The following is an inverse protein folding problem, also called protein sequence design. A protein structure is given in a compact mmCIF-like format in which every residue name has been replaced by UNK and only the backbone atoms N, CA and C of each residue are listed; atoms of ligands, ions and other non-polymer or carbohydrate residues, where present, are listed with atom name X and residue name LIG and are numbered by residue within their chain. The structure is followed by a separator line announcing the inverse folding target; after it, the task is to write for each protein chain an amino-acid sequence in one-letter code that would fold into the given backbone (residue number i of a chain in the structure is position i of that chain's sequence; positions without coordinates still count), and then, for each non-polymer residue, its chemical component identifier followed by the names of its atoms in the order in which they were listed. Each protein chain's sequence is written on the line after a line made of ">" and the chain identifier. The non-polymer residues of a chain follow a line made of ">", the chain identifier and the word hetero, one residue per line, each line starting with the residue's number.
data_IF_847097671410
#
_entry.id   IF_847097671410
#
_cell.length_a   1.000
_cell.length_b   1.000
_cell.length_c   1.000
_cell.angle_alpha   90.00
_cell.angle_beta   90.00
_cell.angle_gamma   90.00
#
_symmetry.space_group_name_H-M   'P 1'
#
loop_
_entity.id
_entity.type
_entity.pdbx_description
1 polymer ?
#
# COMPACT_ATOMS: atom_id res chain seq x y z
N UNK A 1 -25.37 16.00 -16.56
CA UNK A 1 -24.53 14.87 -17.17
C UNK A 1 -23.01 15.84 -16.81
N UNK A 2 -22.41 15.37 -15.62
CA UNK A 2 -20.70 16.27 -15.43
C UNK A 2 -20.35 15.73 -15.87
N UNK A 3 -19.50 16.47 -16.70
CA UNK A 3 -18.06 15.98 -17.76
C UNK A 3 -17.60 15.21 -17.23
N UNK A 4 -16.79 13.72 -17.92
CA UNK A 4 -15.79 13.04 -17.73
C UNK A 4 -14.57 13.76 -17.02
N UNK A 5 -14.31 14.62 -17.76
CA UNK A 5 -13.10 15.76 -17.27
C UNK A 5 -13.15 16.17 -15.69
N UNK A 6 -13.99 15.67 -14.69
CA UNK A 6 -13.90 16.49 -13.89
C UNK A 6 -14.03 15.00 -12.23
N UNK A 7 -14.00 13.97 -13.41
CA UNK A 7 -13.65 12.41 -12.52
C UNK A 7 -12.37 11.95 -12.44
N UNK A 8 -12.13 11.93 -10.87
CA UNK A 8 -11.07 10.85 -10.80
C UNK A 8 -10.73 9.69 -11.57
N UNK A 9 -9.74 9.28 -12.95
CA UNK A 9 -10.10 7.86 -12.83
C UNK A 9 -8.61 7.08 -12.25
N UNK A 10 -9.43 5.76 -11.98
CA UNK A 10 -8.49 4.62 -11.59
C UNK A 10 -8.50 3.58 -12.11
N UNK A 11 -7.18 2.63 -12.44
CA UNK A 11 -7.47 1.49 -13.29
C UNK A 11 -7.15 0.48 -12.12
N UNK A 12 -8.26 -0.32 -12.46
CA UNK A 12 -8.62 -1.96 -11.96
C UNK A 12 -7.65 -2.90 -12.34
N UNK A 13 -7.16 -3.55 -11.81
CA UNK A 13 -7.01 -5.56 -12.36
C UNK A 13 -7.69 -5.96 -11.33
N UNK A 14 -9.00 -6.52 -12.24
CA UNK A 14 -9.94 -7.24 -11.40
C UNK A 14 -9.99 -8.47 -11.58
N UNK A 15 -8.89 -9.22 -12.02
CA UNK A 15 -8.23 -10.63 -11.81
C UNK A 15 -7.10 -11.33 -10.89
N UNK A 16 -6.90 -10.00 -10.35
CA UNK A 16 -6.35 -10.64 -9.06
C UNK A 16 -7.39 -10.70 -7.64
N UNK A 17 -6.47 -11.84 -6.71
CA UNK A 17 -6.83 -12.24 -5.52
C UNK A 17 -7.65 -13.13 -5.31
N UNK A 18 -7.75 -13.76 -4.09
CA UNK A 18 -7.96 -15.01 -3.86
C UNK A 18 -9.57 -15.75 -3.82
N UNK A 19 -10.46 -14.14 -3.95
CA UNK A 19 -11.84 -14.25 -3.93
C UNK A 19 -12.77 -14.08 -4.98
N UNK A 20 -11.92 -13.85 -6.26
CA UNK A 20 -12.19 -13.66 -7.36
C UNK A 20 -12.93 -12.25 -7.69
N UNK A 21 -13.56 -12.49 -8.89
CA UNK A 21 -14.06 -10.88 -9.94
C UNK A 21 -15.52 -10.35 -8.67
N UNK A 22 -15.96 -11.37 -8.03
CA UNK A 22 -17.52 -10.94 -7.41
C UNK A 22 -17.28 -10.03 -6.10
N UNK A 23 -15.75 -10.88 -5.87
CA UNK A 23 -15.30 -9.91 -4.25
C UNK A 23 -14.54 -8.56 -4.66
N UNK A 24 -13.79 -8.37 -5.78
CA UNK A 24 -13.60 -7.22 -6.46
C UNK A 24 -14.67 -6.44 -6.71
N UNK A 25 -15.66 -6.66 -7.40
CA UNK A 25 -16.74 -5.95 -7.62
C UNK A 25 -17.30 -5.25 -6.68
N UNK A 26 -17.67 -5.85 -5.44
CA UNK A 26 -18.35 -5.36 -4.58
C UNK A 26 -17.37 -4.30 -3.74
N UNK A 27 -16.10 -4.64 -3.63
CA UNK A 27 -15.12 -3.83 -3.76
C UNK A 27 -15.27 -2.11 -4.13
N UNK A 28 -15.42 -2.55 -5.35
CA UNK A 28 -15.58 -1.27 -6.27
C UNK A 28 -16.58 -0.32 -5.79
N UNK A 29 -17.83 -1.31 -5.91
CA UNK A 29 -19.13 -0.67 -5.39
C UNK A 29 -19.42 0.15 -4.52
N UNK A 30 -18.79 -0.40 -3.44
CA UNK A 30 -18.54 -0.15 -1.82
C UNK A 30 -17.41 1.14 -1.50
N UNK A 31 -16.30 1.45 -2.74
CA UNK A 31 -15.13 2.57 -2.81
C UNK A 31 -16.38 3.51 -3.60
N UNK A 32 -17.15 3.08 -4.40
CA UNK A 32 -18.07 4.44 -5.39
C UNK A 32 -19.11 5.25 -4.71
N UNK A 33 -20.02 4.21 -3.66
CA UNK A 33 -20.76 4.70 -2.50
C UNK A 33 -20.23 5.41 -1.89
N UNK A 34 -19.35 5.70 -1.61
CA UNK A 34 -17.91 6.60 -0.64
C UNK A 34 -17.30 7.80 -1.65
N UNK A 35 -17.32 7.77 -2.90
CA UNK A 35 -16.72 8.81 -3.54
C UNK A 35 -17.22 8.32 -5.24
N UNK A 36 -18.52 9.63 -5.29
CA UNK A 36 -19.13 8.73 -6.59
C UNK A 36 -18.23 9.71 -7.85
N UNK A 37 -16.89 10.55 -7.44
CA UNK A 37 -15.99 11.64 -8.42
C UNK A 37 -15.13 10.78 -8.95
N UNK A 38 -15.68 9.03 -8.45
CA UNK A 38 -14.24 8.15 -9.68
C UNK A 38 -14.87 7.74 -10.58
N UNK A 39 -14.06 7.66 -11.52
CA UNK A 39 -14.38 6.59 -12.91
C UNK A 39 -13.29 5.95 -12.87
N UNK A 40 -13.83 4.22 -13.20
CA UNK A 40 -13.11 3.01 -13.24
C UNK A 40 -12.63 2.69 -14.59
N UNK A 41 -11.10 2.20 -14.90
CA UNK A 41 -10.62 1.65 -15.70
C UNK A 41 -10.77 0.25 -15.60
N UNK A 42 -11.86 -0.69 -15.66
CA UNK A 42 -11.59 -2.09 -15.24
C UNK A 42 -11.42 -2.87 -16.37
N UNK A 43 -9.99 -3.72 -16.00
CA UNK A 43 -9.48 -4.37 -16.86
C UNK A 43 -9.62 -6.00 -16.19
N UNK A 44 -10.30 -6.91 -17.29
CA UNK A 44 -10.68 -8.31 -16.94
C UNK A 44 -10.37 -9.44 -17.81
N UNK A 45 -10.85 -10.36 -17.76
CA UNK A 45 -10.59 -11.76 -18.60
C UNK A 45 -11.85 -11.97 -18.96
N UNK A 46 -12.52 -12.82 -19.94
CA UNK A 46 -13.84 -13.15 -20.38
C UNK A 46 -14.89 -12.80 -20.09
N UNK A 47 -15.87 -13.12 -19.98
CA UNK A 47 -17.31 -12.88 -19.87
C UNK A 47 -18.05 -12.26 -18.82
N UNK A 48 -17.31 -13.04 -17.63
CA UNK A 48 -18.01 -13.26 -16.49
C UNK A 48 -18.10 -11.38 -15.75
N UNK A 49 -17.25 -10.62 -15.93
CA UNK A 49 -17.12 -9.66 -15.02
C UNK A 49 -18.00 -8.72 -15.91
N UNK A 50 -18.25 -8.40 -17.29
CA UNK A 50 -18.87 -7.57 -17.70
C UNK A 50 -20.50 -8.11 -17.26
N UNK A 51 -20.70 -9.35 -17.21
CA UNK A 51 -22.10 -9.72 -16.88
C UNK A 51 -22.68 -9.46 -15.71
N UNK A 52 -21.50 -9.30 -14.63
CA UNK A 52 -21.81 -8.77 -13.12
C UNK A 52 -22.04 -7.46 -13.06
N UNK A 53 -21.44 -7.05 -14.21
CA UNK A 53 -21.11 -4.99 -14.42
C UNK A 53 -22.39 -4.88 -14.68
N UNK A 54 -23.46 -5.19 -15.39
CA UNK A 54 -24.29 -5.55 -16.40
C UNK A 54 -25.51 -5.38 -14.96
N UNK A 55 -25.51 -5.92 -13.78
CA UNK A 55 -26.12 -6.38 -13.15
C UNK A 55 -26.40 -5.00 -11.80
N UNK A 56 -24.89 -4.38 -11.62
CA UNK A 56 -24.72 -3.76 -11.02
C UNK A 56 -25.12 -2.25 -11.27
N UNK A 57 -26.47 -1.86 -11.01
CA UNK A 57 -27.03 -0.89 -11.14
C UNK A 57 -26.03 0.87 -10.84
N UNK A 58 -25.96 0.42 -9.42
CA UNK A 58 -24.69 1.88 -8.64
C UNK A 58 -23.80 2.36 -9.18
N UNK A 59 -23.07 1.07 -9.83
CA UNK A 59 -21.71 1.53 -11.52
C UNK A 59 -22.55 2.09 -12.82
N UNK A 60 -23.73 2.15 -12.49
CA UNK A 60 -23.82 2.79 -14.05
C UNK A 60 -23.31 4.34 -14.60
N UNK A 61 -22.30 4.15 -15.67
CA UNK A 61 -21.82 5.70 -16.19
C UNK A 61 -20.65 5.50 -15.38
N UNK A 62 -20.34 5.18 -14.45
CA UNK A 62 -18.99 5.20 -13.45
C UNK A 62 -17.50 4.55 -14.16
N UNK A 63 -17.95 3.55 -14.86
CA UNK A 63 -17.03 3.01 -15.37
C UNK A 63 -16.32 2.39 -17.24
N UNK A 64 -15.41 2.01 -17.07
CA UNK A 64 -15.53 1.67 -18.66
C UNK A 64 -14.49 0.20 -19.09
N UNK A 65 -15.10 -0.87 -18.93
CA UNK A 65 -14.68 -2.29 -19.01
C UNK A 65 -13.79 -2.39 -20.56
N UNK A 66 -12.51 -3.04 -19.75
CA UNK A 66 -11.47 -3.45 -21.03
C UNK A 66 -10.83 -4.80 -20.87
N UNK A 67 -11.23 -5.59 -21.80
CA UNK A 67 -11.14 -6.85 -22.15
C UNK A 67 -9.00 -6.99 -22.18
N UNK A 68 -8.94 -8.16 -21.40
CA UNK A 68 -7.63 -8.46 -21.56
C UNK A 68 -7.81 -10.15 -21.75
N UNK A 69 -6.68 -10.49 -22.48
CA UNK A 69 -6.48 -12.14 -22.89
C UNK A 69 -5.93 -12.81 -21.84
N UNK A 70 -5.13 -12.69 -20.86
CA UNK A 70 -4.48 -13.24 -19.70
C UNK A 70 -5.02 -12.91 -18.51
N UNK A 71 -4.43 -13.55 -17.63
CA UNK A 71 -4.29 -13.70 -15.91
C UNK A 71 -3.03 -13.71 -15.89
N UNK A 72 -2.47 -13.10 -14.53
CA UNK A 72 -1.07 -13.57 -13.87
C UNK A 72 -1.55 -14.79 -12.55
N UNK A 73 -1.39 -15.45 -12.29
CA UNK A 73 -1.35 -16.04 -11.39
C UNK A 73 -0.81 -15.34 -10.28
N UNK A 74 -1.30 -16.25 -9.25
CA UNK A 74 -0.81 -15.49 -7.57
C UNK A 74 0.19 -16.10 -7.56
N UNK A 75 0.91 -17.18 -7.95
CA UNK A 75 2.13 -18.06 -7.42
C UNK A 75 3.15 -18.22 -9.10
N UNK A 76 3.00 -17.09 -9.72
CA UNK A 76 3.79 -17.25 -11.09
C UNK A 76 5.05 -16.73 -10.43
N UNK A 77 6.18 -17.22 -10.77
CA UNK A 77 7.33 -16.49 -11.18
C UNK A 77 7.79 -14.88 -11.56
N UNK A 78 7.94 -14.19 -10.91
CA UNK A 78 8.03 -12.55 -11.54
C UNK A 78 8.86 -12.47 -12.98
N UNK A 79 9.68 -13.29 -12.80
CA UNK A 79 10.15 -13.01 -14.36
C UNK A 79 8.76 -13.48 -15.37
N UNK A 80 8.44 -15.03 -15.40
CA UNK A 80 7.84 -15.33 -16.17
C UNK A 80 6.41 -14.38 -16.53
N UNK A 81 5.79 -14.01 -15.58
CA UNK A 81 4.54 -12.74 -15.84
C UNK A 81 5.30 -11.67 -16.69
N UNK A 82 6.80 -11.17 -16.04
CA UNK A 82 6.93 -10.08 -17.19
C UNK A 82 7.38 -10.77 -18.51
N UNK A 83 7.80 -11.99 -19.23
CA UNK A 83 8.03 -12.39 -20.56
C UNK A 83 7.02 -12.71 -21.33
N UNK A 84 5.57 -13.34 -20.41
CA UNK A 84 4.55 -13.94 -20.67
C UNK A 84 3.15 -12.99 -20.44
N UNK A 85 3.29 -12.20 -19.80
CA UNK A 85 1.84 -11.03 -19.54
C UNK A 85 1.45 -9.89 -19.71
N UNK A 86 2.36 -9.71 -20.99
CA UNK A 86 2.08 -8.54 -21.61
C UNK A 86 0.56 -8.48 -22.28
N UNK A 87 -0.44 -9.14 -22.05
CA UNK A 87 -1.29 -9.08 -22.61
C UNK A 87 -2.74 -9.74 -21.23
N UNK A 88 -1.70 -9.38 -20.23
CA UNK A 88 -2.53 -9.47 -19.34
C UNK A 88 -3.50 -8.15 -18.33
N UNK A 89 -4.57 -8.69 -17.74
CA UNK A 89 -5.33 -7.41 -16.75
C UNK A 89 -4.37 -6.62 -15.84
N UNK A 90 -3.44 -6.78 -15.35
CA UNK A 90 -2.43 -6.74 -14.38
C UNK A 90 -1.13 -5.45 -15.61
N UNK A 91 -0.76 -5.88 -16.69
CA UNK A 91 -0.28 -4.88 -17.84
C UNK A 91 -1.14 -4.51 -18.40
N UNK A 92 -2.19 -3.92 -18.49
CA UNK A 92 -3.00 -3.39 -19.31
C UNK A 92 -3.62 -2.18 -18.10
N UNK A 93 -3.64 -2.72 -16.88
CA UNK A 93 -3.97 -1.49 -15.74
C UNK A 93 -2.92 -0.35 -15.34
N UNK A 94 -2.09 -0.98 -15.39
CA UNK A 94 -0.59 -0.48 -15.84
C UNK A 94 -0.12 0.62 -16.48
N UNK A 95 -0.52 -0.45 -18.17
CA UNK A 95 -0.31 0.57 -19.25
C UNK A 95 -1.57 1.73 -19.23
N UNK A 96 -2.69 1.93 -18.61
CA UNK A 96 -3.42 3.16 -18.28
C UNK A 96 -3.06 4.00 -17.80
N UNK A 97 -2.03 3.43 -16.62
CA UNK A 97 -1.22 4.80 -16.17
C UNK A 97 -0.26 4.81 -16.77
N UNK A 98 0.46 4.43 -17.26
CA UNK A 98 1.72 4.86 -17.65
C UNK A 98 1.45 5.82 -19.20
N UNK A 99 0.66 6.03 -19.26
CA UNK A 99 -0.63 6.44 -20.88
C UNK A 99 -0.94 7.78 -20.42
N UNK A 100 -1.06 8.11 -19.33
CA UNK A 100 -2.13 9.10 -18.60
C UNK A 100 -3.40 8.71 -18.85
N UNK A 101 -4.09 7.50 -19.20
CA UNK A 101 -5.09 7.17 -19.10
C UNK A 101 -6.29 7.26 -17.52
N UNK A 102 -4.84 6.78 -16.64
CA UNK A 102 -5.51 6.89 -15.13
C UNK A 102 -4.59 7.28 -14.36
N UNK A 103 -4.83 8.18 -13.10
CA UNK A 103 -4.28 8.70 -12.34
C UNK A 103 -3.17 7.43 -11.38
N UNK A 104 -3.55 6.22 -10.68
CA UNK A 104 -3.22 5.48 -10.27
C UNK A 104 -4.25 3.92 -10.71
N UNK A 105 -3.36 3.14 -10.58
CA UNK A 105 -3.56 1.38 -10.54
C UNK A 105 -3.69 1.10 -9.51
N UNK A 106 -4.63 0.08 -9.20
CA UNK A 106 -4.78 -0.51 -8.45
C UNK A 106 -5.27 -2.37 -8.65
N UNK A 107 -4.30 -3.46 -7.78
CA UNK A 107 -4.37 -4.82 -8.14
C UNK A 107 -4.14 -5.70 -6.68
N UNK A 108 -4.80 -6.13 -7.06
CA UNK A 108 -5.07 -7.70 -5.66
C UNK A 108 -4.26 -9.02 -6.15
N UNK A 109 -3.46 -9.12 -7.13
CA UNK A 109 -2.38 -10.01 -8.01
C UNK A 109 -1.28 -10.02 -7.17
N UNK A 110 -0.17 -10.77 -7.96
CA UNK A 110 1.11 -11.16 -7.44
C UNK A 110 1.54 -10.19 -7.45
N UNK A 111 2.30 -9.84 -5.92
CA UNK A 111 2.94 -8.83 -5.48
C UNK A 111 4.29 -8.67 -6.79
N UNK A 112 5.00 -9.90 -6.31
CA UNK A 112 6.49 -10.06 -7.16
C UNK A 112 6.21 -9.43 -8.80
N UNK A 113 5.17 -10.09 -9.19
CA UNK A 113 4.58 -9.99 -10.29
C UNK A 113 4.11 -8.33 -10.87
N UNK A 114 3.23 -7.86 -9.70
CA UNK A 114 3.12 -6.77 -9.85
C UNK A 114 4.32 -5.30 -9.99
N UNK A 115 5.19 -5.46 -9.27
CA UNK A 115 6.47 -4.95 -8.77
C UNK A 115 7.51 -5.03 -10.01
N UNK A 116 7.52 -6.04 -10.53
CA UNK A 116 8.23 -6.45 -11.32
C UNK A 116 8.09 -5.70 -13.16
N UNK A 117 6.47 -5.49 -13.44
CA UNK A 117 5.55 -5.31 -14.56
C UNK A 117 5.49 -3.53 -14.34
N UNK A 118 5.64 -3.31 -13.06
CA UNK A 118 5.51 -1.96 -12.79
C UNK A 118 6.77 -1.14 -13.24
N UNK A 119 8.30 -1.54 -12.95
CA UNK A 119 9.25 -1.07 -13.10
C UNK A 119 9.75 -1.01 -14.31
N UNK A 120 9.14 -2.35 -15.25
CA UNK A 120 9.15 -2.19 -17.16
C UNK A 120 8.60 -1.27 -17.67
N UNK A 121 7.33 -0.98 -16.91
CA UNK A 121 5.95 -0.51 -17.20
C UNK A 121 6.22 1.35 -17.20
N UNK A 122 6.74 1.47 -15.83
CA UNK A 122 6.58 2.82 -15.58
C UNK A 122 7.86 3.31 -15.19
N UNK A 123 8.84 2.82 -15.20
CA UNK A 123 9.95 2.78 -14.79
C UNK A 123 10.24 3.62 -13.54
N UNK A 124 11.33 3.56 -13.34
CA UNK A 124 12.02 4.35 -11.13
C UNK A 124 11.82 6.06 -12.19
N UNK A 125 11.74 6.64 -10.74
CA UNK A 125 12.12 8.16 -10.86
C UNK A 125 13.27 8.32 -11.13
N UNK A 126 13.43 9.25 -11.61
CA UNK A 126 15.01 9.76 -11.98
C UNK A 126 15.94 10.00 -10.48
N UNK A 127 16.99 9.30 -10.43
CA UNK A 127 17.58 9.76 -9.18
C UNK A 127 17.06 8.37 -7.73
N UNK A 128 16.00 7.59 -8.45
CA UNK A 128 15.51 6.47 -7.12
C UNK A 128 16.23 4.86 -7.67
N UNK A 129 16.95 4.31 -6.87
CA UNK A 129 18.10 3.68 -6.88
C UNK A 129 16.71 2.06 -7.01
N UNK A 130 16.51 2.16 -5.88
CA UNK A 130 14.88 1.35 -5.41
C UNK A 130 13.88 1.56 -5.42
N UNK A 131 12.51 1.27 -6.09
CA UNK A 131 11.17 1.39 -5.49
C UNK A 131 11.14 0.45 -3.95
N UNK A 132 10.25 1.27 -3.37
CA UNK A 132 9.86 0.33 -2.00
C UNK A 132 8.51 0.16 -1.85
N UNK A 133 7.96 -0.59 -1.02
CA UNK A 133 6.51 -0.91 -0.49
C UNK A 133 6.05 -0.45 0.84
N UNK A 134 5.35 0.57 0.44
CA UNK A 134 5.01 1.77 1.93
C UNK A 134 3.54 1.17 1.99
N UNK A 135 3.52 0.75 3.64
CA UNK A 135 2.06 0.00 4.03
C UNK A 135 2.22 0.70 5.46
N UNK A 136 0.78 0.78 5.67
CA UNK A 136 0.43 1.07 6.86
C UNK A 136 -0.18 0.43 7.68
N UNK A 137 0.91 0.45 9.14
CA UNK A 137 0.67 -0.55 10.17
C UNK A 137 -0.59 0.28 11.14
N UNK A 138 -1.42 -0.67 11.77
CA UNK A 138 -2.29 -0.28 12.53
C UNK A 138 -1.13 0.40 14.00
N UNK A 139 -1.57 1.78 14.46
CA UNK A 139 -0.84 1.62 16.03
C UNK A 139 -1.34 2.33 16.35
N UNK A 140 -0.84 3.00 17.85
CA UNK A 140 -2.11 3.88 18.92
C UNK A 140 -1.17 5.19 18.42
N UNK A 141 -0.97 5.31 17.22
CA UNK A 141 -0.43 6.72 17.15
C UNK A 141 -2.14 7.86 16.69
N UNK A 142 -2.40 8.78 16.96
CA UNK A 142 -3.26 9.47 16.73
C UNK A 142 -4.17 9.53 15.31
N UNK A 143 -3.44 9.06 14.28
CA UNK A 143 -3.74 8.93 12.68
C UNK A 143 -4.55 7.18 13.32
N UNK A 144 -4.00 6.56 13.69
CA UNK A 144 -4.61 5.19 14.11
C UNK A 144 -3.50 4.11 13.37
N UNK A 145 -2.67 4.84 12.71
CA UNK A 145 -1.17 3.75 11.50
C UNK A 145 -0.29 4.88 11.73
N UNK A 146 0.72 3.82 11.77
CA UNK A 146 2.40 4.40 11.12
C UNK A 146 2.40 3.70 9.68
N UNK A 147 3.54 4.44 8.82
CA UNK A 147 4.17 4.03 7.80
C UNK A 147 5.20 3.24 7.79
N UNK A 148 5.10 2.06 7.42
CA UNK A 148 6.18 0.58 7.65
C UNK A 148 7.14 0.91 6.19
N UNK A 149 7.71 1.35 5.65
CA UNK A 149 8.98 0.76 4.17
C UNK A 149 10.19 0.61 4.70
N UNK A 150 10.65 -0.21 3.43
CA UNK A 150 9.94 -1.51 2.84
C UNK A 150 9.52 -2.38 3.26
N UNK A 151 8.13 -2.73 2.99
CA UNK A 151 7.77 -4.15 3.33
C UNK A 151 7.65 -5.41 2.24
N UNK A 152 8.78 -5.14 1.44
CA UNK A 152 8.97 -6.32 0.63
C UNK A 152 9.50 -5.96 -0.90
N UNK A 153 9.31 -4.93 -1.39
CA UNK A 153 10.01 -4.73 -2.68
C UNK A 153 11.37 -5.24 -2.99
N UNK A 154 12.73 -5.04 -2.28
CA UNK A 154 13.63 -5.87 -1.92
C UNK A 154 13.82 -6.40 -0.82
N UNK A 155 15.52 -7.10 -0.79
CA UNK A 155 15.51 -7.95 -0.19
C UNK A 155 16.51 -7.13 0.63
N UNK A 156 17.44 -6.84 0.16
CA UNK A 156 18.75 -5.81 0.71
C UNK A 156 18.66 -4.20 0.34
N UNK A 157 18.76 -3.45 1.40
CA UNK A 157 19.13 -2.43 1.35
C UNK A 157 20.32 -1.90 1.79
N UNK A 158 21.21 -1.06 0.74
CA UNK A 158 22.00 -0.53 1.33
C UNK A 158 21.62 0.99 1.73
N UNK A 159 22.88 1.66 2.10
CA UNK A 159 22.40 3.14 2.83
C UNK A 159 22.10 4.08 2.20
N UNK A 160 21.97 3.98 0.83
CA UNK A 160 21.70 4.59 0.19
C UNK A 160 19.82 4.91 -0.23
N UNK A 161 19.42 3.54 -0.40
CA UNK A 161 18.31 2.92 -0.77
C UNK A 161 17.41 3.26 0.48
N UNK A 162 18.07 2.69 2.11
CA UNK A 162 17.44 3.49 3.18
C UNK A 162 16.93 4.79 3.50
N UNK A 163 18.25 5.10 2.92
CA UNK A 163 17.81 7.37 2.82
C UNK A 163 16.73 7.36 2.11
N UNK A 164 17.10 6.72 0.98
CA UNK A 164 15.65 7.17 -0.30
C UNK A 164 14.01 6.96 0.46
N UNK A 165 14.16 5.38 0.81
CA UNK A 165 13.19 5.16 1.77
C UNK A 165 12.52 6.09 2.63
N UNK A 166 13.44 6.71 3.59
CA UNK A 166 13.11 7.89 4.24
C UNK A 166 12.15 8.72 4.00
N UNK A 167 13.41 9.59 3.00
CA UNK A 167 12.60 10.39 1.90
C UNK A 167 11.02 10.48 1.37
N UNK A 168 10.83 8.74 0.75
CA UNK A 168 9.89 8.70 -0.17
C UNK A 168 8.90 8.39 1.11
N UNK A 169 9.31 7.44 2.18
CA UNK A 169 8.25 7.82 3.52
C UNK A 169 7.60 9.07 3.76
N UNK A 170 8.71 10.54 4.27
CA UNK A 170 8.03 11.70 4.48
C UNK A 170 7.31 12.20 3.53
N UNK A 171 7.54 12.05 2.28
CA UNK A 171 6.55 12.20 0.96
C UNK A 171 5.01 12.19 1.19
N UNK A 172 5.30 10.62 1.56
CA UNK A 172 4.11 9.63 1.56
C UNK A 172 3.13 10.29 2.38
N UNK A 173 3.91 10.66 3.98
CA UNK A 173 3.16 10.72 5.27
C UNK A 173 2.57 12.28 4.98
N UNK A 174 3.40 13.50 4.16
CA UNK A 174 2.55 14.21 3.75
C UNK A 174 1.57 14.39 3.02
N UNK A 175 1.94 14.34 2.13
CA UNK A 175 0.89 14.66 1.03
C UNK A 175 -0.33 13.17 0.45
N UNK A 176 0.29 12.13 1.33
CA UNK A 176 -1.03 11.03 1.55
C UNK A 176 -1.90 11.64 2.79
N UNK A 177 -1.46 11.68 4.01
CA UNK A 177 -1.93 11.82 4.93
C UNK A 177 -1.91 13.32 6.02
N UNK A 178 -1.48 13.95 5.18
CA UNK A 178 -1.59 15.62 6.09
C UNK A 178 -0.44 15.73 7.03
N UNK A 179 0.44 15.16 7.23
CA UNK A 179 1.62 14.91 8.85
C UNK A 179 2.53 16.41 8.31
N UNK A 180 2.53 17.16 8.72
CA UNK A 180 3.30 18.12 8.37
C UNK A 180 4.65 17.86 8.58
N UNK A 181 4.95 17.58 9.89
CA UNK A 181 6.42 17.07 10.60
C UNK A 181 6.68 16.00 10.62
N UNK A 182 6.44 15.04 9.77
CA UNK A 182 6.58 13.42 10.27
C UNK A 182 8.02 13.21 11.39
N UNK A 183 7.23 12.30 12.04
CA UNK A 183 9.09 11.78 12.56
C UNK A 183 9.02 10.31 12.10
N UNK A 184 10.63 10.09 11.94
CA UNK A 184 11.12 9.38 10.68
C UNK A 184 12.27 8.65 12.12
N UNK A 185 12.06 6.97 12.27
CA UNK A 185 12.71 6.06 12.92
C UNK A 185 13.32 4.97 12.11
N UNK A 186 14.65 4.85 12.06
CA UNK A 186 15.34 3.70 11.49
C UNK A 186 15.37 2.29 12.07
N UNK A 187 14.56 1.21 11.87
CA UNK A 187 14.20 0.07 12.25
C UNK A 187 15.64 -0.48 12.34
N UNK A 188 16.20 -1.00 13.63
CA UNK A 188 17.20 -1.70 14.19
C UNK A 188 17.26 -2.61 15.27
N UNK A 189 17.71 -3.48 15.95
CA UNK A 189 18.11 -4.42 16.87
C UNK A 189 18.45 -4.02 18.06
N UNK A 190 18.00 -2.38 18.64
CA UNK A 190 18.74 -1.32 19.25
C UNK A 190 18.56 -0.72 19.07
N UNK A 191 19.00 0.53 20.31
CA UNK A 191 18.75 2.04 20.14
C UNK A 191 19.76 2.94 20.37
N UNK A 192 20.96 1.70 20.88
CA UNK A 192 22.23 2.64 20.50
C UNK A 192 23.21 2.72 19.25
N UNK A 193 24.13 3.40 19.36
CA UNK A 193 24.49 4.33 18.25
C UNK A 193 25.50 3.01 17.49
N UNK A 194 25.97 2.36 18.41
CA UNK A 194 26.97 0.63 17.62
C UNK A 194 26.42 -0.27 17.10
N UNK A 195 25.16 -0.77 17.67
CA UNK A 195 24.25 -1.65 17.05
C UNK A 195 24.10 -1.58 15.58
N UNK A 196 23.74 -2.71 15.57
CA UNK A 196 23.22 -2.80 13.81
C UNK A 196 24.50 -2.98 12.89
N UNK A 197 23.97 -3.34 11.49
CA UNK A 197 24.80 -3.30 10.18
C UNK A 197 25.31 -2.31 10.02
N UNK A 198 26.32 -2.08 9.69
CA UNK A 198 27.34 -0.18 9.06
C UNK A 198 26.52 0.00 8.29
N UNK A 199 25.76 -0.24 7.22
CA UNK A 199 24.79 0.04 6.23
C UNK A 199 23.72 0.96 6.95
N UNK A 200 23.06 0.66 8.14
CA UNK A 200 22.10 1.24 9.08
C UNK A 200 22.54 2.44 9.52
N UNK A 201 24.10 2.42 9.86
CA UNK A 201 24.80 3.42 10.57
C UNK A 201 24.97 5.03 9.79
N UNK A 202 25.65 4.17 8.76
CA UNK A 202 25.52 4.97 7.31
C UNK A 202 24.59 5.91 6.84
N UNK A 203 23.29 5.02 6.91
CA UNK A 203 21.70 5.41 6.63
C UNK A 203 21.50 6.57 7.78
N UNK A 204 21.80 6.11 8.95
CA UNK A 204 21.24 7.20 9.99
C UNK A 204 21.80 8.51 9.80
N UNK A 205 23.41 8.66 9.47
CA UNK A 205 23.87 9.52 9.25
C UNK A 205 23.24 10.42 8.17
N UNK A 206 22.71 9.87 6.71
CA UNK A 206 22.64 10.47 5.86
C UNK A 206 20.61 10.94 6.22
N UNK A 207 20.13 10.07 6.96
CA UNK A 207 18.74 10.83 7.00
C UNK A 207 19.10 12.22 8.22
N UNK A 208 19.81 12.02 9.06
CA UNK A 208 20.04 12.98 10.12
C UNK A 208 20.52 14.13 9.37
N UNK A 209 21.47 14.13 8.50
CA UNK A 209 22.16 15.27 7.67
C UNK A 209 20.82 15.87 6.89
N UNK A 210 19.43 15.08 6.04
CA UNK A 210 18.99 15.51 5.33
C UNK A 210 17.87 16.00 6.76
N UNK A 211 17.41 15.94 7.66
CA UNK A 211 16.64 16.19 8.47
C UNK A 211 16.73 18.02 8.86
N UNK A 212 17.95 18.39 8.43
CA UNK A 212 18.68 19.91 8.78
C UNK A 212 17.78 20.65 7.37
N UNK A 213 17.73 19.27 5.92
CA UNK A 213 16.98 20.52 4.93
C UNK A 213 15.62 20.02 4.74
N UNK A 214 15.23 19.12 5.01
CA UNK A 214 13.86 18.71 4.85
C UNK A 214 12.93 19.10 5.97
N UNK A 215 11.83 19.27 6.53
CA UNK A 215 10.73 19.22 7.28
C UNK A 215 10.12 17.96 7.94
N UNK A 216 10.80 17.60 8.52
CA UNK A 216 11.10 15.90 9.17
C UNK A 216 12.01 16.30 10.67
N UNK A 217 11.06 15.59 11.75
CA UNK A 217 12.57 15.11 13.20
C UNK A 217 12.48 13.39 12.72
N UNK A 218 13.83 13.34 13.11
CA UNK A 218 14.88 11.93 13.07
C UNK A 218 14.66 11.65 14.25
N UNK A 219 14.25 10.19 14.81
CA UNK A 219 14.07 9.85 16.04
C UNK A 219 14.75 9.31 16.39
N UNK A 220 15.86 8.46 14.99
CA UNK A 220 16.98 7.67 15.39
C UNK A 220 16.63 6.19 15.04
N UNK A 221 17.52 5.55 16.07
CA UNK A 221 17.20 3.88 16.01
C UNK A 221 16.08 3.75 16.74
N UNK A 222 14.76 2.68 15.93
CA UNK A 222 13.98 1.89 16.57
C UNK A 222 13.81 0.71 16.87
N UNK A 223 13.07 0.26 17.39
CA UNK A 223 13.01 -1.59 17.83
C UNK A 223 11.63 -1.82 17.30
N UNK A 224 11.55 -3.04 17.16
CA UNK A 224 10.01 -4.09 16.28
C UNK A 224 8.81 -3.58 17.40
N UNK A 225 9.23 -3.22 18.66
CA UNK A 225 7.75 -2.42 19.83
C UNK A 225 7.86 -1.56 19.02
N UNK A 226 8.47 -0.57 18.93
CA UNK A 226 7.86 0.56 18.21
C UNK A 226 6.99 0.63 17.33
N UNK A 227 7.13 -0.24 16.31
CA UNK A 227 6.38 -0.59 15.18
C UNK A 227 4.89 -0.24 15.33
N UNK A 228 3.96 -0.18 16.55
CA UNK A 228 2.73 -0.32 16.84
C UNK A 228 2.48 1.22 17.36
N UNK A 229 4.00 1.83 17.96
CA UNK A 229 3.31 2.98 19.28
C UNK A 229 3.55 3.95 18.08
N UNK A 230 2.80 5.17 19.07
CA UNK A 230 2.78 6.89 18.74
C UNK A 230 3.93 7.35 18.74
N UNK A 231 5.32 6.90 18.73
CA UNK A 231 6.54 7.55 18.65
C UNK A 231 6.52 8.18 17.42
N UNK A 232 6.24 6.95 16.81
CA UNK A 232 7.04 7.83 14.88
C UNK A 232 5.35 7.61 14.22
N UNK A 233 5.85 8.38 12.37
CA UNK A 233 4.94 8.58 11.65
C UNK A 233 5.33 7.33 10.63
N UNK A 234 6.91 7.39 10.25
CA UNK A 234 7.28 6.55 9.21
C UNK A 234 8.24 5.58 10.33
N UNK A 235 8.59 4.57 9.56
CA UNK A 235 9.43 3.66 9.81
C UNK A 235 10.42 2.99 8.98
N UNK A 236 11.52 2.88 9.01
CA UNK A 236 12.31 2.73 7.43
C UNK A 236 13.20 1.25 7.91
N UNK A 237 13.02 0.44 6.59
CA UNK A 237 13.61 -0.99 7.24
C UNK A 237 14.38 -1.70 5.42
N UNK A 238 14.85 -2.64 5.41
CA UNK A 238 14.64 -3.17 4.13
C UNK A 238 13.60 -4.00 3.77
N UNK A 239 13.30 -4.33 2.40
CA UNK A 239 11.87 -4.87 2.44
C UNK A 239 12.10 -7.08 3.30
N UNK A 240 13.50 -7.50 3.11
CA UNK A 240 13.37 -8.34 3.59
C UNK A 240 12.96 -8.76 5.86
N UNK A 241 13.55 -7.94 6.02
CA UNK A 241 12.99 -7.59 7.53
C UNK A 241 11.35 -6.30 7.67
N UNK A 242 11.60 -6.14 6.65
CA UNK A 242 9.80 -5.39 7.04
C UNK A 242 8.78 -6.46 6.45
N UNK A 243 8.97 -7.08 5.59
CA UNK A 243 7.86 -8.10 5.14
C UNK A 243 8.02 -9.16 6.38
N UNK A 244 8.90 -9.71 7.02
CA UNK A 244 8.80 -10.69 7.75
C UNK A 244 8.44 -9.79 9.28
N UNK A 245 8.52 -8.79 10.17
CA UNK A 245 7.82 -7.76 10.64
C UNK A 245 6.09 -8.07 9.82
N UNK A 246 6.02 -7.81 8.97
CA UNK A 246 4.89 -7.32 8.60
C UNK A 246 3.92 -8.72 8.93
N UNK A 247 4.56 -9.96 8.07
CA UNK A 247 3.60 -11.24 8.41
C UNK A 247 3.86 -11.31 9.87
N UNK A 248 4.39 -11.64 10.71
CA UNK A 248 4.87 -11.55 11.86
C UNK A 248 3.37 -11.16 12.71
N UNK A 249 3.34 -9.52 12.38
CA UNK A 249 1.90 -8.75 12.76
C UNK A 249 0.71 -9.34 12.36
N UNK A 250 1.01 -9.84 11.44
CA UNK A 250 -0.67 -10.13 10.74
C UNK A 250 -0.74 -11.55 11.22
N UNK A 251 0.26 -12.35 11.71
CA UNK A 251 -0.16 -13.93 12.43
C UNK A 251 -0.72 -13.63 13.84
N UNK A 252 0.30 -12.47 14.32
CA UNK A 252 -0.09 -12.37 15.79
C UNK A 252 -1.60 -11.70 16.18
N UNK A 253 -2.08 -10.31 15.37
CA UNK A 253 -3.22 -10.42 15.29
C UNK A 253 -4.42 -11.33 14.86
N UNK A 254 -4.28 -12.39 13.63
CA UNK A 254 -4.89 -13.55 13.26
C UNK A 254 -4.90 -14.65 14.92
N UNK A 255 -4.22 -14.64 15.58
CA UNK A 255 -4.16 -15.56 16.75
C UNK A 255 -4.85 -15.13 17.69
N UNK A 256 -4.70 -13.66 17.99
CA UNK A 256 -5.28 -12.81 19.12
C UNK A 256 -6.89 -12.95 18.74
N UNK A 257 -7.26 -12.41 17.38
CA UNK A 257 -8.44 -12.78 17.47
C UNK A 257 -9.21 -14.09 17.34
N UNK A 258 -8.45 -15.12 17.15
CA UNK A 258 -8.96 -16.66 17.23
C UNK A 258 -9.12 -16.90 18.69
N UNK A 259 -8.24 -16.71 19.50
CA UNK A 259 -8.11 -16.40 20.95
C UNK A 259 -9.19 -15.71 21.72
N UNK A 260 -9.76 -14.72 21.29
CA UNK A 260 -10.80 -13.95 21.67
C UNK A 260 -12.20 -14.99 21.14
N UNK A 261 -12.54 -14.97 20.12
CA UNK A 261 -13.08 -15.87 19.70
C UNK A 261 -13.53 -17.15 20.44
N UNK A 262 -12.50 -17.90 20.24
CA UNK A 262 -12.68 -19.26 21.54
C UNK A 262 -13.06 -18.97 22.86
N UNK A 263 -12.39 -17.81 23.68
CA UNK A 263 -12.79 -16.96 24.75
C UNK A 263 -14.47 -16.90 25.14
N UNK A 264 -14.67 -16.43 23.70
CA UNK A 264 -16.29 -15.72 23.78
C UNK A 264 -17.42 -17.10 23.68
N UNK A 265 -16.89 -17.84 23.03
CA UNK A 265 -17.60 -19.31 22.56
C UNK A 265 -17.35 -19.85 23.75
N UNK A 266 -16.78 -19.81 24.70
CA UNK A 266 -16.36 -20.90 25.52
C UNK A 266 -17.73 -21.24 26.35
N UNK A 267 -18.54 -20.38 27.00
CA UNK A 267 -19.44 -20.83 27.97
C UNK A 267 -21.05 -19.64 27.09
N UNK A 268 -22.13 -20.32 27.97
CA UNK A 268 -23.04 -19.26 27.78
C UNK A 268 -23.42 -18.08 28.37
N UNK A 269 -22.20 -17.80 29.67
CA UNK A 269 -22.25 -16.70 30.45
C UNK A 269 -20.93 -15.82 29.24
N UNK A 270 -20.05 -16.17 29.15
CA UNK A 270 -19.12 -15.58 28.00
C UNK A 270 -20.06 -15.06 26.60
N UNK A 271 -20.52 -15.73 26.31
CA UNK A 271 -21.67 -15.22 24.70
C UNK A 271 -22.46 -14.50 25.30
N UNK A 272 -23.01 -14.02 26.62
CA UNK A 272 -23.89 -13.11 27.16
C UNK A 272 -22.97 -11.59 27.29
N UNK A 273 -21.78 -12.11 27.87
CA UNK A 273 -20.72 -10.99 27.90
C UNK A 273 -20.16 -10.29 27.05
N UNK A 274 -19.98 -11.34 25.55
CA UNK A 274 -19.49 -10.77 24.51
C UNK A 274 -21.01 -9.44 23.75
N UNK A 275 -22.16 -9.83 24.02
CA UNK A 275 -23.27 -9.56 23.31
C UNK A 275 -22.91 -8.05 23.77
N UNK A 276 -23.08 -7.93 25.31
CA UNK A 276 -22.70 -6.64 26.22
C UNK A 276 -21.66 -6.03 25.46
N UNK A 277 -20.85 -6.69 25.63
CA UNK A 277 -19.37 -5.99 24.76
C UNK A 277 -19.53 -5.64 23.44
N UNK A 278 -20.63 -5.82 22.77
CA UNK A 278 -20.15 -5.68 21.64
C UNK A 278 -19.98 -4.57 20.63
N UNK A 279 -20.29 -3.02 21.22
CA UNK A 279 -19.69 -1.95 21.05
C UNK A 279 -18.37 -1.46 20.99
N UNK A 280 -17.48 -1.73 21.94
CA UNK A 280 -16.24 -2.01 22.40
C UNK A 280 -15.59 -3.02 22.03
N UNK A 281 -15.76 -4.10 21.75
CA UNK A 281 -15.28 -5.07 21.00
C UNK A 281 -15.35 -4.56 19.24
N UNK A 282 -16.19 -3.86 18.76
CA UNK A 282 -16.58 -3.47 17.38
C UNK A 282 -15.49 -2.12 17.02
N UNK A 283 -15.43 -1.63 18.12
CA UNK A 283 -14.19 -0.58 18.06
C UNK A 283 -13.07 -1.06 18.33
N UNK A 284 -12.58 -1.93 19.01
CA UNK A 284 -11.62 -2.45 19.31
C UNK A 284 -10.95 -2.93 17.62
N UNK A 285 -12.27 -3.76 16.92
CA UNK A 285 -11.76 -4.38 16.19
C UNK A 285 -11.66 -3.15 14.71
N UNK A 286 -12.62 -2.52 14.57
CA UNK A 286 -12.32 -1.17 13.83
C UNK A 286 -10.89 -1.13 13.75
N UNK A 287 -10.46 -0.65 14.76
CA UNK A 287 -9.15 -0.23 15.31
C UNK A 287 -7.56 -1.26 14.75
N UNK A 288 -8.00 -2.23 15.12
CA UNK A 288 -7.01 -3.12 14.48
C UNK A 288 -7.11 -4.26 13.58
N UNK A 289 -8.16 -3.69 12.57
CA UNK A 289 -8.67 -4.47 11.53
C UNK A 289 -7.71 -4.11 10.66
N UNK A 290 -6.69 -5.17 9.76
CA UNK A 290 -5.48 -4.62 8.78
C UNK A 290 -6.20 -4.53 7.84
N UNK A 291 -7.74 -4.76 7.32
CA UNK A 291 -8.00 -4.57 5.96
C UNK A 291 -8.27 -3.24 5.85
N UNK A 292 -8.84 -2.33 6.75
CA UNK A 292 -9.08 -0.70 6.87
C UNK A 292 -7.71 0.09 6.69
N UNK A 293 -6.62 -0.24 6.48
CA UNK A 293 -5.26 0.28 6.05
C UNK A 293 -4.62 -0.59 5.20
N UNK A 294 -5.56 -1.44 4.24
CA UNK A 294 -5.30 -2.39 3.52
C UNK A 294 -4.79 -1.44 2.06
N UNK A 295 -3.80 -1.81 1.69
CA UNK A 295 -2.91 -1.64 0.39
C UNK A 295 -1.62 -1.24 0.79
N UNK A 296 -0.63 -1.65 0.17
CA UNK A 296 0.86 -1.37 0.05
C UNK A 296 0.92 -0.51 -1.44
N UNK A 297 1.47 0.89 -0.90
CA UNK A 297 1.65 1.75 -2.61
C UNK A 297 3.40 1.23 -2.81
N UNK A 298 3.62 1.43 -4.03
CA UNK A 298 4.94 1.29 -4.41
C UNK A 298 5.32 2.71 -4.69
N UNK A 299 6.24 3.04 -4.03
CA UNK A 299 7.05 4.14 -3.97
C UNK A 299 8.43 4.61 -5.03
N UNK A 300 8.63 5.29 -5.91
CA UNK A 300 10.15 5.49 -6.38
C UNK A 300 9.95 5.48 -8.10
N UNK A 301 8.17 4.38 -8.42
CA UNK A 301 8.06 4.65 -9.82
C UNK A 301 7.21 5.96 -10.50
N UNK A 302 7.47 5.86 -11.30
CA UNK A 302 7.18 7.29 -12.60
C UNK A 302 5.14 6.88 -12.92
N UNK A 303 4.24 6.55 -11.56
CA UNK A 303 3.10 6.42 -11.27
C UNK A 303 2.89 5.71 -10.07
N UNK A 304 1.24 5.80 -9.38
CA UNK A 304 1.26 5.59 -8.35
C UNK A 304 0.29 3.99 -8.48
N UNK A 305 0.93 3.15 -7.62
CA UNK A 305 0.18 1.57 -7.99
C UNK A 305 0.02 1.43 -6.43
N UNK A 306 -1.19 0.78 -6.01
CA UNK A 306 -1.70 0.34 -4.71
C UNK A 306 -2.04 -0.89 -4.92
N UNK A 307 -1.34 -1.89 -4.27
CA UNK A 307 -1.55 -3.10 -4.17
C UNK A 307 -2.40 -3.48 -2.84
N UNK A 308 -3.20 -4.16 -3.22
CA UNK A 308 -4.73 -4.94 -2.45
C UNK A 308 -3.93 -6.22 -2.09
N UNK A 309 -4.41 -6.52 -0.42
CA UNK A 309 -3.36 -8.14 -0.53
C UNK A 309 -4.44 -9.23 -1.09
N UNK A 310 -3.66 -10.20 -1.35
CA UNK A 310 -4.72 -11.07 -2.73
C UNK A 310 -5.28 -11.54 -1.75
N UNK A 311 -5.79 -11.95 -0.40
CA UNK A 311 -6.55 -12.39 0.33
C UNK A 311 -7.89 -11.37 0.91
N UNK A 312 -7.46 -9.98 -0.04
CA UNK A 312 -8.57 -9.19 0.34
C UNK A 312 -10.37 -9.27 0.33
N UNK A 313 -10.90 -9.02 1.26
CA UNK A 313 -12.43 -8.80 1.00
C UNK A 313 -13.02 -7.60 0.47
N UNK A 314 -14.00 -7.30 0.22
CA UNK A 314 -14.77 -6.23 -0.60
C UNK A 314 -14.44 -5.10 0.30
N UNK A 315 -13.96 -5.34 1.57
CA UNK A 315 -14.14 -3.78 2.84
C UNK A 315 -12.53 -3.80 2.46
N UNK A 316 -11.59 -4.82 2.27
CA UNK A 316 -9.53 -4.41 2.12
C UNK A 316 -9.99 -4.29 0.32
N UNK A 317 -10.86 -4.18 -0.81
CA UNK A 317 -10.20 -3.42 -1.29
C UNK A 317 -10.66 -2.46 -1.60
N UNK A 318 -11.76 -1.92 -1.10
CA UNK A 318 -12.89 -0.40 -1.26
C UNK A 318 -12.00 -0.07 -0.36
N UNK A 319 -11.00 0.10 0.77
CA UNK A 319 -10.37 0.75 1.13
C UNK A 319 -8.84 1.08 0.58
N UNK A 320 -8.14 0.25 -0.33
CA UNK A 320 -7.00 -0.13 -0.89
C UNK A 320 -7.64 0.91 -2.45
N UNK A 321 -8.69 0.85 -2.96
CA UNK A 321 -9.03 2.17 -3.77
C UNK A 321 -9.29 3.49 -3.22
N UNK A 322 -9.67 3.30 -1.90
CA UNK A 322 -10.12 4.89 -1.55
C UNK A 322 -8.51 5.57 -1.09
N UNK A 323 -7.32 4.65 -0.82
CA UNK A 323 -6.25 5.10 -0.74
C UNK A 323 -5.70 5.80 -1.92
N UNK A 324 -6.14 4.81 -2.96
CA UNK A 324 -5.80 5.40 -4.19
C UNK A 324 -6.00 6.70 -5.00
N UNK A 325 -7.55 6.57 -4.54
CA UNK A 325 -8.19 8.06 -4.82
C UNK A 325 -7.61 9.00 -4.19
N UNK A 326 -7.36 8.93 -2.91
CA UNK A 326 -6.48 10.24 -1.73
C UNK A 326 -5.29 10.21 -2.50
N UNK A 327 -4.78 9.41 -3.08
CA UNK A 327 -3.32 9.68 -3.71
C UNK A 327 -3.45 10.35 -4.78
N UNK A 328 -4.46 10.04 -6.00
CA UNK A 328 -4.87 10.65 -6.91
C UNK A 328 -5.08 11.91 -6.88
N UNK A 329 -5.97 12.29 -5.99
CA UNK A 329 -6.05 13.82 -5.63
C UNK A 329 -4.98 14.78 -5.39
N UNK A 330 -4.03 14.45 -4.71
CA UNK A 330 -2.56 15.05 -4.27
C UNK A 330 -1.75 14.66 -5.58
N UNK A 331 -0.60 15.79 -5.82
CA UNK A 331 0.40 15.92 -6.80
C UNK A 331 1.54 14.77 -6.24
N UNK A 332 1.25 13.72 -5.81
CA UNK A 332 2.30 12.86 -4.79
C UNK A 332 3.37 12.39 -6.15
N UNK A 333 3.19 12.26 -7.01
CA UNK A 333 4.02 11.66 -8.05
C UNK A 333 5.39 13.02 -8.03
N UNK A 334 4.66 14.15 -8.12
CA UNK A 334 5.68 15.07 -8.90
C UNK A 334 6.52 15.56 -7.69
N UNK A 335 6.02 15.86 -6.63
CA UNK A 335 6.76 16.12 -5.14
C UNK A 335 7.26 15.31 -4.80
N UNK A 336 7.34 14.49 -4.65
CA UNK A 336 8.13 13.22 -4.86
C UNK A 336 9.83 13.27 -5.76
N UNK A 337 9.11 13.30 -6.92
CA UNK A 337 10.69 13.48 -7.84
C UNK A 337 10.87 14.55 -7.58
N UNK A 338 10.48 15.55 -7.46
CA UNK A 338 11.00 16.83 -6.98
C UNK A 338 12.12 16.86 -5.88
N UNK A 339 11.77 16.11 -4.56
CA UNK A 339 12.27 16.10 -3.64
C UNK A 339 13.63 14.76 -3.64
N UNK A 340 13.38 13.83 -4.50
CA UNK A 340 14.72 13.00 -4.98
C UNK A 340 15.87 13.62 -5.76
N UNK A 341 15.33 14.50 -6.83
CA UNK A 341 16.37 14.66 -7.60
C UNK A 341 17.69 15.88 -7.00
N UNK A 342 17.20 16.62 -6.29
CA UNK A 342 18.30 17.29 -6.16
C UNK A 342 19.65 16.89 -5.16
N UNK A 343 19.58 15.40 -4.55
CA UNK A 343 20.62 14.85 -3.84
C UNK A 343 21.72 14.30 -4.71
N UNK A 344 21.37 14.35 -6.04
CA UNK A 344 22.47 13.87 -7.02
C UNK A 344 23.72 14.74 -7.67
N UNK A 345 23.14 16.27 -7.04
CA UNK A 345 24.03 16.98 -6.95
C UNK A 345 25.01 17.93 -5.82
N UNK A 346 24.94 16.94 -4.86
CA UNK A 346 25.66 17.45 -3.89
C UNK A 346 27.06 15.89 -3.32
N UNK A 347 26.87 14.87 -4.22
CA UNK A 347 27.18 13.72 -3.75
C UNK A 347 28.40 13.63 -5.09
N UNK A 348 28.70 14.39 -6.03
CA UNK A 348 29.91 14.32 -7.16
C UNK A 348 30.63 15.20 -6.91
#
# INVERSE_FOLDING_TARGET
>A
MLSQESKTIISIDCMGGDHGEQEVLKGITKAYSANEDIFFLLHGVGSKMPELLKKEKKLSGAFRFISASQTISMDEKPSQALRNGKQSSMWNALTSVANGNAKVAVSCGNTGALMAMSMVKLRKIDGVNRPAIAVLWPSTNPHGFNIVLDAGADIKADSTDLHQYALMGICYAKNGFNIKRPRVGLLNVGTEGHKGRSELQHAAELILESSKSFDFEYIGYVEGDDIPSSKLDVIVTDGFTGNIALKTGEGTASLVRSLLKETFAFSIMARVASILALKPLRALKKRIDPRRVNGGVFLGLNGTIVKSHGSADATGIAAAITLAYKLAQNDFQEDLAKKILPQRKMSG
#
